data_IF_824040208986
#
_entry.id   IF_824040208986
#
_cell.length_a   1.000
_cell.length_b   1.000
_cell.length_c   1.000
_cell.angle_alpha   90.00
_cell.angle_beta   90.00
_cell.angle_gamma   90.00
#
_symmetry.space_group_name_H-M   'P 1'
#
loop_
_entity.id
_entity.type
_entity.pdbx_description
1 polymer ?
#
# COMPACT_ATOMS: atom_id res chain seq x y z
N UNK A 1 0.66 -20.21 33.03
CA UNK A 1 2.10 -20.42 32.28
C UNK A 1 1.91 -18.99 31.16
N UNK A 2 2.93 -18.09 31.14
CA UNK A 2 2.92 -17.16 30.26
C UNK A 2 3.84 -17.53 28.91
N UNK A 3 3.76 -15.96 27.89
CA UNK A 3 4.49 -16.36 26.65
C UNK A 3 6.21 -15.85 27.01
N UNK A 4 7.08 -16.67 26.35
CA UNK A 4 8.45 -16.56 27.12
C UNK A 4 9.17 -16.08 25.34
N UNK A 5 10.20 -14.98 25.35
CA UNK A 5 10.46 -14.62 24.39
C UNK A 5 12.03 -15.36 24.39
N UNK A 6 12.46 -16.07 23.58
CA UNK A 6 13.44 -16.71 23.42
C UNK A 6 15.12 -15.70 23.30
N UNK A 7 14.66 -15.23 22.11
CA UNK A 7 15.26 -13.78 21.57
C UNK A 7 14.80 -12.78 20.72
N UNK A 8 15.16 -11.19 20.87
CA UNK A 8 14.60 -10.62 20.10
C UNK A 8 15.81 -9.78 19.23
N UNK A 9 15.68 -10.04 18.13
CA UNK A 9 16.43 -9.66 16.97
C UNK A 9 15.76 -8.50 16.16
N UNK A 10 16.93 -7.29 15.86
CA UNK A 10 16.69 -6.20 15.09
C UNK A 10 17.25 -6.36 13.62
N UNK A 11 16.19 -5.75 12.46
CA UNK A 11 17.25 -6.01 11.55
C UNK A 11 17.19 -4.21 11.02
N UNK A 12 18.48 -3.90 11.13
CA UNK A 12 18.84 -2.55 11.19
C UNK A 12 18.34 -2.08 9.69
N UNK A 13 17.72 -0.61 10.18
CA UNK A 13 17.08 0.03 8.58
C UNK A 13 18.11 0.88 7.81
N UNK A 14 19.13 1.38 8.14
CA UNK A 14 20.23 2.28 7.82
C UNK A 14 20.81 1.59 6.43
N UNK A 15 20.24 1.89 5.62
CA UNK A 15 20.61 1.77 3.51
C UNK A 15 22.51 1.74 3.75
N UNK A 16 23.01 2.85 4.78
CA UNK A 16 24.30 3.00 4.22
C UNK A 16 25.70 2.16 4.41
N UNK A 17 24.99 1.35 5.82
CA UNK A 17 25.75 -0.29 6.26
C UNK A 17 25.76 -1.19 4.78
N UNK A 18 26.50 -1.56 4.32
CA UNK A 18 26.95 -2.46 3.23
C UNK A 18 26.58 -3.64 3.56
N UNK A 19 25.42 -4.36 3.02
CA UNK A 19 24.72 -5.37 3.49
C UNK A 19 24.50 -5.99 5.30
N UNK A 20 23.25 -6.02 5.30
CA UNK A 20 22.46 -7.03 5.88
C UNK A 20 22.90 -8.10 6.32
N UNK A 21 23.50 -8.49 7.23
CA UNK A 21 23.76 -10.04 7.26
C UNK A 21 23.02 -10.51 7.87
N UNK A 22 21.80 -11.27 6.76
CA UNK A 22 20.55 -12.29 6.88
C UNK A 22 20.91 -13.49 7.82
N UNK A 23 22.33 -14.10 7.20
CA UNK A 23 22.76 -15.20 7.51
C UNK A 23 23.46 -15.29 9.21
N UNK A 24 23.82 -13.95 9.29
CA UNK A 24 24.23 -13.76 11.02
C UNK A 24 22.76 -13.91 11.49
N UNK A 25 21.85 -13.03 11.54
CA UNK A 25 20.28 -13.68 12.40
C UNK A 25 19.85 -15.14 12.23
N UNK A 26 20.14 -15.84 10.87
CA UNK A 26 19.52 -17.18 11.26
C UNK A 26 20.15 -18.27 11.84
N UNK A 27 21.38 -17.70 11.90
CA UNK A 27 23.11 -18.61 13.12
C UNK A 27 22.79 -17.89 14.60
N UNK A 28 21.97 -16.83 14.90
CA UNK A 28 21.59 -16.09 16.18
C UNK A 28 20.49 -17.16 16.66
N UNK A 29 19.58 -17.35 15.90
CA UNK A 29 18.20 -18.16 16.07
C UNK A 29 18.66 -19.59 16.12
N UNK A 30 19.43 -20.04 15.36
CA UNK A 30 19.69 -21.21 15.64
C UNK A 30 20.37 -21.49 17.12
N UNK A 31 20.82 -20.67 17.72
CA UNK A 31 21.57 -20.92 18.84
C UNK A 31 20.00 -21.44 20.13
N UNK A 32 18.67 -21.28 20.12
CA UNK A 32 17.84 -21.55 20.29
C UNK A 32 17.05 -22.40 19.83
N UNK A 33 17.77 -23.97 20.12
CA UNK A 33 16.50 -24.42 19.03
C UNK A 33 15.48 -25.73 19.81
N UNK A 34 15.37 -25.09 20.97
CA UNK A 34 14.03 -25.24 21.39
C UNK A 34 13.10 -24.25 20.95
N UNK A 35 13.58 -23.24 20.53
CA UNK A 35 12.92 -22.30 19.75
C UNK A 35 12.74 -22.23 18.46
N UNK A 36 11.00 -23.05 18.12
CA UNK A 36 11.00 -23.08 16.92
C UNK A 36 9.64 -21.80 15.85
N UNK A 37 9.30 -21.23 16.84
CA UNK A 37 7.84 -19.94 16.45
C UNK A 37 9.17 -18.88 16.17
N UNK A 38 8.89 -18.22 15.50
CA UNK A 38 9.23 -16.86 14.85
C UNK A 38 8.07 -16.10 14.51
N UNK A 39 8.49 -14.50 14.94
CA UNK A 39 7.43 -14.02 15.26
C UNK A 39 8.19 -12.80 14.30
N UNK A 40 7.84 -12.33 13.01
CA UNK A 40 8.55 -11.34 12.12
C UNK A 40 7.84 -10.46 11.72
N UNK A 41 8.51 -9.05 12.10
CA UNK A 41 7.64 -7.69 11.71
C UNK A 41 8.81 -7.27 10.89
N UNK A 42 8.66 -7.23 9.60
CA UNK A 42 9.70 -6.49 8.65
C UNK A 42 8.62 -6.44 7.29
N UNK A 43 9.88 -5.80 5.98
CA UNK A 43 9.52 -5.56 5.42
C UNK A 43 9.22 -6.60 4.20
N UNK A 44 8.67 -6.07 3.01
CA UNK A 44 9.23 -7.75 2.24
C UNK A 44 9.94 -8.12 1.25
N UNK A 45 11.09 -6.93 1.48
CA UNK A 45 12.37 -7.50 0.81
C UNK A 45 13.17 -7.70 2.02
N UNK A 46 12.98 -7.39 3.42
CA UNK A 46 13.38 -7.92 4.33
C UNK A 46 13.06 -9.84 4.74
N UNK A 47 11.79 -9.60 4.79
CA UNK A 47 11.36 -10.94 4.38
C UNK A 47 11.52 -12.10 3.41
N UNK A 48 11.88 -11.72 1.77
CA UNK A 48 12.34 -12.13 1.21
C UNK A 48 14.03 -12.62 1.58
N UNK A 49 14.65 -11.90 1.99
CA UNK A 49 16.72 -12.30 2.20
C UNK A 49 16.52 -12.77 3.46
N UNK A 50 15.44 -12.97 4.27
CA UNK A 50 15.78 -13.94 5.62
C UNK A 50 15.06 -15.57 5.11
N UNK A 51 14.24 -15.23 4.53
CA UNK A 51 13.79 -17.09 3.83
C UNK A 51 14.35 -17.06 3.09
N UNK A 52 15.35 -16.70 2.50
CA UNK A 52 16.53 -16.86 1.59
C UNK A 52 17.60 -17.46 1.86
N UNK A 53 17.95 -16.60 3.05
CA UNK A 53 18.79 -16.88 4.42
C UNK A 53 18.42 -18.25 4.74
N UNK A 54 17.32 -18.49 5.58
CA UNK A 54 16.81 -19.63 6.20
C UNK A 54 17.18 -21.03 4.87
N UNK A 55 16.94 -20.63 3.59
CA UNK A 55 17.34 -21.45 2.73
C UNK A 55 18.40 -21.87 2.70
N UNK A 56 19.13 -20.55 2.64
CA UNK A 56 20.84 -21.19 2.60
C UNK A 56 21.34 -21.69 3.63
N UNK A 57 20.80 -21.42 4.82
CA UNK A 57 21.18 -22.39 5.96
C UNK A 57 20.31 -24.21 5.93
N UNK A 58 20.10 -24.37 5.27
CA UNK A 58 19.10 -25.66 5.05
C UNK A 58 17.91 -25.82 6.25
N UNK A 59 17.76 -24.89 6.86
CA UNK A 59 16.31 -24.83 7.78
C UNK A 59 15.24 -24.71 7.23
N UNK A 60 14.62 -25.17 6.05
CA UNK A 60 13.62 -25.96 5.38
C UNK A 60 12.73 -26.70 6.45
N UNK A 61 11.34 -25.95 7.06
CA UNK A 61 10.40 -27.16 7.91
C UNK A 61 10.95 -26.39 8.94
N UNK A 62 12.00 -26.28 9.45
CA UNK A 62 12.47 -26.21 10.97
C UNK A 62 11.79 -24.91 11.66
N UNK A 63 11.57 -23.68 11.38
CA UNK A 63 10.88 -22.66 11.50
C UNK A 63 9.24 -22.74 11.57
N UNK A 64 8.90 -22.01 12.03
CA UNK A 64 7.28 -21.85 11.93
C UNK A 64 7.09 -20.63 12.09
N UNK A 65 6.64 -20.05 10.51
CA UNK A 65 6.79 -18.35 10.92
C UNK A 65 5.37 -17.30 11.14
N UNK A 66 5.16 -16.78 11.80
CA UNK A 66 4.43 -15.67 12.06
C UNK A 66 4.50 -14.09 11.23
N UNK A 67 3.71 -14.10 10.78
CA UNK A 67 4.10 -12.54 9.88
C UNK A 67 2.76 -11.25 9.96
N UNK A 68 3.28 -10.21 9.61
CA UNK A 68 2.33 -9.47 10.10
C UNK A 68 2.03 -8.80 8.62
N UNK A 69 0.74 -8.14 8.20
CA UNK A 69 0.01 -7.77 7.53
C UNK A 69 0.98 -7.25 5.90
N UNK A 70 2.09 -7.22 6.33
CA UNK A 70 3.04 -7.03 4.82
C UNK A 70 2.90 -8.38 4.14
N UNK A 71 3.53 -9.51 5.05
CA UNK A 71 3.75 -10.51 4.82
C UNK A 71 2.61 -11.17 4.08
N UNK A 72 1.22 -11.59 4.63
CA UNK A 72 -0.09 -11.56 4.40
C UNK A 72 -0.53 -11.45 3.05
N UNK A 73 -0.35 -10.24 2.70
CA UNK A 73 -0.76 -9.20 1.80
C UNK A 73 -0.15 -9.04 0.10
N UNK A 74 0.87 -10.13 -0.17
CA UNK A 74 1.13 -10.33 -1.11
C UNK A 74 1.78 -11.59 -1.51
N UNK A 75 1.98 -11.97 -2.67
CA UNK A 75 2.90 -13.28 -2.95
C UNK A 75 4.45 -12.87 -3.29
N UNK A 76 4.80 -11.80 -3.60
CA UNK A 76 6.00 -11.38 -4.22
C UNK A 76 7.52 -11.35 -2.94
N UNK A 77 7.59 -11.50 -1.71
CA UNK A 77 8.35 -11.66 -0.59
C UNK A 77 8.42 -13.47 -0.73
N UNK A 78 7.64 -14.34 -1.42
CA UNK A 78 7.89 -15.65 -1.48
C UNK A 78 8.24 -16.20 -2.55
N UNK A 79 8.65 -15.88 -3.53
CA UNK A 79 8.85 -16.09 -4.81
C UNK A 79 10.05 -16.84 -4.73
N UNK A 80 10.86 -18.13 -5.19
CA UNK A 80 11.42 -18.89 -5.17
C UNK A 80 11.72 -19.18 -3.48
N UNK A 81 10.90 -19.04 -2.47
CA UNK A 81 11.54 -19.31 -1.10
C UNK A 81 9.94 -20.25 -0.28
N UNK A 82 9.59 -20.94 -1.01
CA UNK A 82 7.68 -21.14 -0.80
C UNK A 82 7.71 -22.35 -0.15
N UNK A 83 8.73 -23.51 -0.33
CA UNK A 83 9.28 -24.20 1.04
C UNK A 83 9.82 -23.82 2.07
N UNK A 84 10.56 -22.89 2.00
CA UNK A 84 11.02 -22.29 3.65
C UNK A 84 9.67 -21.25 4.79
N UNK A 85 8.67 -21.37 3.71
CA UNK A 85 7.63 -20.13 4.07
C UNK A 85 5.79 -21.40 3.99
N UNK A 86 6.27 -22.78 3.61
CA UNK A 86 5.63 -23.74 4.18
C UNK A 86 4.92 -23.46 5.94
N UNK A 87 3.51 -23.29 5.55
CA UNK A 87 3.31 -23.40 7.20
C UNK A 87 2.95 -22.11 7.88
N UNK A 88 3.53 -21.33 7.11
CA UNK A 88 3.61 -19.91 7.93
C UNK A 88 2.00 -19.47 8.04
N UNK A 89 1.25 -18.45 9.35
CA UNK A 89 0.78 -17.80 9.62
C UNK A 89 0.99 -16.66 9.74
N UNK A 90 -0.15 -16.09 8.90
CA UNK A 90 -0.26 -13.87 9.03
C UNK A 90 -1.39 -13.83 9.06
N UNK A 91 -1.21 -12.47 9.54
CA UNK A 91 -2.51 -11.33 9.98
C UNK A 91 -2.78 -10.48 9.30
N UNK A 92 -3.95 -10.50 8.76
CA UNK A 92 -4.16 -9.86 7.89
C UNK A 92 -5.43 -9.38 8.43
N UNK A 93 -5.61 -7.38 8.32
CA UNK A 93 -7.09 -6.70 8.46
C UNK A 93 -8.28 -7.30 7.58
N UNK A 94 -9.32 -7.56 8.15
CA UNK A 94 -10.31 -7.91 7.40
C UNK A 94 -10.89 -7.03 6.13
N UNK A 95 -10.96 -7.97 4.74
CA UNK A 95 -11.29 -6.69 4.13
C UNK A 95 -12.43 -7.69 3.04
N UNK A 96 -13.10 -6.64 2.41
CA UNK A 96 -14.11 -6.59 1.46
C UNK A 96 -13.23 -5.98 -0.03
N UNK A 97 -13.72 -7.19 -1.15
CA UNK A 97 -13.14 -7.02 -2.43
C UNK A 97 -14.03 -6.02 -2.75
N UNK A 98 -13.38 -4.39 -2.93
CA UNK A 98 -14.19 -3.62 -3.96
C UNK A 98 -14.18 -4.20 -5.08
N UNK A 99 -15.60 -4.63 -5.57
CA UNK A 99 -16.13 -4.59 -7.19
C UNK A 99 -15.45 -3.39 -7.81
N UNK A 100 -14.58 -3.39 -8.72
CA UNK A 100 -13.64 -2.32 -8.98
C UNK A 100 -14.54 -2.23 -10.78
N UNK A 101 -15.62 -1.36 -11.15
CA UNK A 101 -15.92 -0.31 -12.58
C UNK A 101 -14.21 -0.21 -12.95
N UNK A 102 -13.54 -1.33 -13.66
CA UNK A 102 -12.61 -1.16 -14.71
C UNK A 102 -11.79 -0.04 -14.53
N UNK A 103 -10.77 0.18 -13.89
CA UNK A 103 -9.95 1.95 -13.90
C UNK A 103 -9.73 2.43 -15.66
N UNK A 104 -10.50 2.16 -15.87
CA UNK A 104 -10.09 2.65 -17.35
C UNK A 104 -9.62 3.83 -17.25
N UNK A 105 -8.50 4.65 -17.25
CA UNK A 105 -7.95 5.78 -17.40
C UNK A 105 -8.48 5.52 -18.78
N UNK A 106 -9.06 6.74 -19.17
CA UNK A 106 -9.77 7.42 -20.32
C UNK A 106 -8.07 8.56 -20.80
N UNK A 107 -7.00 7.82 -21.32
CA UNK A 107 -6.36 8.93 -21.45
C UNK A 107 -7.11 10.29 -22.34
N UNK A 108 -7.04 11.30 -21.77
CA UNK A 108 -7.64 12.60 -22.28
C UNK A 108 -6.86 12.96 -23.35
N UNK A 109 -6.58 11.99 -23.98
CA UNK A 109 -5.77 12.34 -25.60
C UNK A 109 -6.28 12.73 -26.46
N UNK A 110 -8.07 13.30 -26.62
CA UNK A 110 -8.58 13.68 -27.32
C UNK A 110 -9.84 14.80 -26.76
N UNK A 111 -9.46 16.19 -27.36
CA UNK A 111 -10.72 16.87 -27.82
C UNK A 111 -10.25 17.93 -28.76
N UNK A 112 -9.99 18.03 -29.87
CA UNK A 112 -9.53 19.96 -30.52
C UNK A 112 -10.73 20.50 -30.40
N UNK A 113 -11.00 21.68 -29.62
CA UNK A 113 -12.01 22.69 -29.78
C UNK A 113 -11.63 23.90 -28.78
N UNK A 114 -11.01 24.99 -29.14
CA UNK A 114 -11.77 26.02 -30.29
C UNK A 114 -11.43 26.60 -29.80
N UNK A 115 -10.67 28.21 -29.97
CA UNK A 115 -10.78 29.42 -28.99
C UNK A 115 -9.12 29.99 -29.85
N UNK A 116 -9.51 31.26 -30.70
CA UNK A 116 -8.33 31.76 -31.34
C UNK A 116 -7.50 32.11 -31.14
N UNK A 117 -6.46 31.77 -32.14
CA UNK A 117 -5.45 33.04 -31.95
C UNK A 117 -4.60 33.99 -31.48
N UNK A 118 -3.75 33.52 -30.85
CA UNK A 118 -2.47 34.06 -30.57
C UNK A 118 -1.23 33.10 -30.54
N UNK A 119 -0.40 34.02 -31.65
CA UNK A 119 1.05 33.48 -31.50
C UNK A 119 2.26 33.84 -30.57
N UNK A 120 2.60 33.41 -29.49
CA UNK A 120 3.51 33.10 -28.42
C UNK A 120 3.34 32.58 -27.51
N UNK A 121 2.39 31.70 -26.87
CA UNK A 121 2.75 31.25 -25.75
C UNK A 121 2.72 29.76 -25.88
N UNK A 122 4.13 29.12 -25.58
CA UNK A 122 3.89 27.61 -25.32
C UNK A 122 3.51 27.18 -24.54
N UNK A 123 2.10 26.48 -24.42
CA UNK A 123 1.37 25.66 -23.07
C UNK A 123 2.03 24.70 -23.10
N UNK A 124 2.71 24.74 -21.51
CA UNK A 124 3.18 23.45 -20.95
C UNK A 124 2.22 22.50 -20.83
N UNK A 125 2.72 21.11 -21.22
CA UNK A 125 1.64 19.88 -20.60
C UNK A 125 3.28 19.57 -19.73
N UNK A 126 3.23 19.47 -18.97
CA UNK A 126 4.22 18.94 -17.54
C UNK A 126 3.64 17.96 -16.71
N UNK A 127 3.49 16.86 -17.49
CA UNK A 127 3.67 15.62 -15.99
C UNK A 127 4.90 15.91 -15.77
N UNK A 128 4.99 15.64 -14.75
CA UNK A 128 7.07 15.92 -13.97
C UNK A 128 7.17 14.47 -14.25
N UNK A 129 8.22 14.46 -15.17
CA UNK A 129 9.07 13.43 -15.36
C UNK A 129 9.83 13.28 -14.57
N UNK A 130 9.52 12.63 -13.64
CA UNK A 130 10.82 11.51 -12.70
C UNK A 130 11.28 10.21 -13.58
N UNK A 131 12.95 10.91 -13.76
CA UNK A 131 13.72 10.11 -14.65
C UNK A 131 14.17 8.36 -13.75
N UNK A 132 13.35 6.97 -13.88
CA UNK A 132 14.24 6.01 -13.64
C UNK A 132 13.80 5.47 -14.96
N UNK A 133 14.35 4.75 -15.84
CA UNK A 133 14.60 4.04 -17.10
C UNK A 133 13.23 3.37 -17.12
N UNK A 134 12.20 3.78 -17.82
CA UNK A 134 10.74 2.95 -18.20
C UNK A 134 11.29 2.50 -19.41
N UNK A 135 11.05 1.79 -19.76
CA UNK A 135 11.10 0.96 -21.19
C UNK A 135 10.13 1.71 -22.05
N UNK A 136 10.59 2.09 -23.16
CA UNK A 136 9.74 2.95 -24.52
C UNK A 136 8.11 2.00 -23.85
N UNK A 137 7.52 3.88 -23.60
CA UNK A 137 6.19 2.43 -24.30
C UNK A 137 6.05 1.80 -25.91
N UNK A 138 5.60 0.86 -25.75
CA UNK A 138 5.80 0.17 -27.12
C UNK A 138 4.79 0.56 -28.35
N UNK A 139 5.04 0.98 -29.38
CA UNK A 139 4.67 1.95 -30.65
C UNK A 139 2.91 1.04 -30.20
N UNK A 140 2.00 2.12 -30.53
CA UNK A 140 0.83 2.23 -30.39
C UNK A 140 0.27 1.16 -30.96
N UNK A 141 -0.49 0.24 -30.57
CA UNK A 141 -1.37 -0.72 -31.20
C UNK A 141 -2.50 -0.05 -31.34
N UNK A 142 -3.15 -0.26 -32.86
CA UNK A 142 -4.17 0.57 -33.53
C UNK A 142 -5.43 0.34 -32.81
N UNK A 143 -5.54 -0.46 -31.24
CA UNK A 143 -6.53 -0.41 -30.66
C UNK A 143 -6.39 0.52 -29.13
N UNK A 144 -7.11 1.17 -28.81
CA UNK A 144 -7.07 2.28 -27.99
C UNK A 144 -7.68 1.69 -27.02
N UNK A 145 -8.30 0.38 -26.37
CA UNK A 145 -8.44 -0.58 -25.74
C UNK A 145 -7.86 -1.36 -25.05
N UNK A 146 -6.80 -0.68 -24.41
CA UNK A 146 -6.08 -1.16 -22.78
C UNK A 146 -6.97 -1.03 -21.90
N UNK A 147 -7.82 -1.70 -21.58
CA UNK A 147 -9.00 -1.80 -20.65
C UNK A 147 -7.79 -3.24 -19.52
N UNK A 148 -8.10 -2.40 -18.35
CA UNK A 148 -7.80 -3.84 -17.46
C UNK A 148 -9.16 -4.44 -16.79
N UNK A 149 -9.10 -5.48 -18.11
CA UNK A 149 -10.06 -6.70 -17.98
C UNK A 149 -9.80 -7.64 -16.96
N UNK A 150 -11.52 -8.57 -16.66
CA UNK A 150 -11.12 -9.61 -16.26
C UNK A 150 -9.90 -10.90 -16.11
N UNK A 151 -9.61 -10.39 -17.81
CA UNK A 151 -8.56 -11.03 -18.55
C UNK A 151 -6.82 -10.66 -18.45
N UNK A 152 -7.14 -9.52 -17.48
CA UNK A 152 -5.23 -9.04 -17.28
C UNK A 152 -4.93 -9.65 -15.93
N UNK A 153 -3.80 -9.49 -15.82
CA UNK A 153 -2.63 -10.15 -14.96
C UNK A 153 -3.33 -9.31 -14.09
N UNK A 154 -3.85 -8.18 -13.38
CA UNK A 154 -3.95 -7.46 -12.50
C UNK A 154 -4.69 -7.51 -11.28
N UNK A 155 -3.45 -8.26 -10.19
CA UNK A 155 -4.41 -8.42 -8.84
C UNK A 155 -4.49 -7.16 -8.41
N UNK A 156 -5.77 -6.65 -7.30
CA UNK A 156 -5.91 -5.35 -7.00
C UNK A 156 -4.63 -5.66 -5.67
N UNK A 157 -4.36 -4.52 -4.86
CA UNK A 157 -3.69 -4.64 -3.69
C UNK A 157 -4.63 -4.42 -2.82
N UNK A 158 -4.91 -5.59 -1.77
CA UNK A 158 -6.14 -5.69 -1.04
C UNK A 158 -5.95 -4.65 0.32
N UNK A 159 -5.36 -3.39 0.23
CA UNK A 159 -5.55 -2.11 1.45
C UNK A 159 -6.31 -1.26 0.34
N UNK A 160 -6.74 -1.30 -0.94
CA UNK A 160 -7.61 -0.04 -1.15
C UNK A 160 -8.82 0.51 -0.79
N UNK A 161 -9.44 -0.86 -0.25
CA UNK A 161 -10.44 -0.03 1.03
C UNK A 161 -10.34 0.99 2.12
N UNK A 162 -8.89 0.53 2.33
CA UNK A 162 -9.02 1.68 3.84
C UNK A 162 -8.59 2.65 3.00
N UNK A 163 -8.27 2.71 1.95
CA UNK A 163 -7.79 4.08 1.34
C UNK A 163 -9.23 4.88 0.94
N UNK A 164 -9.68 4.02 0.80
CA UNK A 164 -11.52 4.76 0.06
C UNK A 164 -11.89 5.21 1.85
N UNK A 165 -12.44 4.28 2.60
CA UNK A 165 -12.39 4.57 3.81
C UNK A 165 -12.35 5.90 4.15
N UNK A 166 -10.29 5.87 4.67
CA UNK A 166 -10.75 7.32 4.65
C UNK A 166 -10.43 8.65 4.28
N UNK A 167 -10.42 8.43 2.83
CA UNK A 167 -11.47 9.91 2.02
C UNK A 167 -12.55 9.65 2.37
N UNK A 168 -13.22 9.48 2.60
CA UNK A 168 -14.63 8.88 2.88
C UNK A 168 -15.50 9.63 4.44
N UNK A 169 -14.03 9.39 5.56
CA UNK A 169 -14.11 9.87 6.66
C UNK A 169 -13.63 11.26 6.50
N UNK A 170 -12.65 11.69 5.56
CA UNK A 170 -12.46 13.27 5.90
C UNK A 170 -13.44 13.75 5.05
N UNK A 171 -14.34 13.39 4.66
CA UNK A 171 -15.38 14.04 3.43
C UNK A 171 -16.52 13.73 4.18
N UNK A 172 -16.84 13.25 4.93
CA UNK A 172 -17.99 13.41 6.22
C UNK A 172 -17.81 14.57 7.00
N UNK A 173 -16.28 14.34 7.43
CA UNK A 173 -15.79 15.24 9.00
C UNK A 173 -15.97 16.38 8.12
N UNK A 174 -15.62 17.05 6.57
CA UNK A 174 -15.96 18.22 5.77
C UNK A 174 -16.57 18.61 6.11
N UNK A 175 -18.21 17.66 5.68
CA UNK A 175 -19.32 18.12 5.84
C UNK A 175 -20.09 18.57 6.62
N UNK A 176 -19.60 17.86 7.78
CA UNK A 176 -20.52 17.82 9.09
C UNK A 176 -19.81 19.34 9.34
N UNK A 177 -18.72 20.00 9.45
CA UNK A 177 -18.03 21.21 9.86
C UNK A 177 -18.42 21.80 8.65
N UNK A 178 -18.87 21.62 7.59
CA UNK A 178 -20.06 22.89 6.72
C UNK A 178 -21.23 22.85 7.18
N UNK A 179 -21.77 22.18 7.54
CA UNK A 179 -23.20 22.26 7.77
C UNK A 179 -23.14 22.80 9.78
N UNK A 180 -22.76 22.83 10.23
CA UNK A 180 -22.36 23.58 11.27
C UNK A 180 -21.96 25.00 11.28
N UNK A 181 -20.72 25.09 10.31
CA UNK A 181 -20.26 26.26 10.13
C UNK A 181 -21.39 27.02 8.75
N UNK A 182 -21.53 26.67 7.83
CA UNK A 182 -21.93 27.50 6.58
C UNK A 182 -23.51 26.84 6.80
N UNK A 183 -24.44 26.89 7.50
CA UNK A 183 -25.70 26.45 7.95
C UNK A 183 -26.87 27.02 6.22
N UNK A 184 -26.52 27.72 5.41
CA UNK A 184 -27.04 28.64 4.13
C UNK A 184 -26.15 28.41 3.11
N UNK A 185 -24.74 28.21 2.87
CA UNK A 185 -23.84 28.44 2.09
C UNK A 185 -23.48 27.28 1.05
N UNK A 186 -23.90 26.93 -0.49
CA UNK A 186 -23.41 25.77 -1.23
C UNK A 186 -21.67 26.28 -1.29
N UNK A 187 -21.14 25.59 -0.68
CA UNK A 187 -19.62 25.37 -0.41
C UNK A 187 -18.81 25.83 1.14
N UNK A 188 -17.74 26.63 0.75
CA UNK A 188 -16.98 27.16 1.77
C UNK A 188 -17.39 28.09 2.31
N UNK A 189 -17.65 28.63 3.58
CA UNK A 189 -17.74 29.86 4.40
C UNK A 189 -16.44 30.66 4.90
N UNK A 190 -16.34 31.62 4.93
CA UNK A 190 -15.60 32.19 5.81
C UNK A 190 -14.85 31.79 7.12
N UNK A 191 -15.60 31.17 7.50
CA UNK A 191 -15.74 30.47 9.29
C UNK A 191 -15.30 29.47 8.96
N UNK A 192 -15.12 28.81 8.07
CA UNK A 192 -14.61 27.41 7.99
C UNK A 192 -13.36 27.64 6.98
N UNK A 193 -13.05 28.25 6.19
CA UNK A 193 -12.09 28.81 5.39
C UNK A 193 -10.68 29.25 6.85
N UNK A 194 -11.45 29.55 7.67
CA UNK A 194 -10.37 29.89 8.95
C UNK A 194 -10.65 29.21 9.85
N UNK A 195 -10.95 28.40 9.81
CA UNK A 195 -11.36 26.94 10.91
C UNK A 195 -9.87 26.38 11.83
N UNK A 196 -9.27 26.43 10.50
CA UNK A 196 -7.39 25.64 10.92
C UNK A 196 -7.94 24.73 11.41
N UNK A 197 -6.96 23.46 11.34
CA UNK A 197 -6.59 21.79 11.84
C UNK A 197 -6.78 21.73 13.13
N UNK A 198 -7.29 22.70 14.02
CA UNK A 198 -7.56 21.88 15.32
C UNK A 198 -9.38 22.09 15.75
N UNK A 199 -10.15 22.84 14.88
CA UNK A 199 -11.60 22.78 14.53
C UNK A 199 -11.47 21.59 13.54
N UNK A 200 -11.31 21.12 12.58
CA UNK A 200 -11.14 20.01 11.72
C UNK A 200 -10.78 18.54 12.04
N UNK A 201 -10.27 18.70 13.06
CA UNK A 201 -9.80 17.39 14.22
C UNK A 201 -10.45 17.14 14.91
N UNK A 202 -11.52 17.83 15.60
CA UNK A 202 -13.04 17.57 16.41
C UNK A 202 -13.54 16.69 15.17
N UNK A 203 -14.21 17.48 14.23
CA UNK A 203 -14.87 16.72 13.16
C UNK A 203 -14.51 15.08 13.33
N UNK A 204 -13.21 15.24 13.09
CA UNK A 204 -12.34 14.04 12.13
C UNK A 204 -12.64 12.61 13.15
N UNK A 205 -12.30 13.40 14.60
CA UNK A 205 -12.59 12.33 15.70
C UNK A 205 -14.16 11.86 16.06
N UNK A 206 -15.15 12.67 15.22
CA UNK A 206 -16.82 12.28 15.64
C UNK A 206 -17.22 11.62 14.59
N UNK A 207 -16.58 11.86 13.17
CA UNK A 207 -16.95 11.19 12.14
C UNK A 207 -17.32 9.81 12.31
N UNK A 208 -18.78 9.38 11.95
CA UNK A 208 -19.32 7.58 12.46
C UNK A 208 -20.29 7.32 11.09
N UNK A 209 -19.68 6.67 10.36
CA UNK A 209 -20.28 6.47 8.70
C UNK A 209 -19.93 5.20 8.78
N UNK A 210 -20.90 3.94 8.20
CA UNK A 210 -20.53 2.42 7.50
C UNK A 210 -19.70 2.42 6.06
N UNK A 211 -18.64 1.82 6.28
CA UNK A 211 -17.63 1.79 5.22
C UNK A 211 -18.29 0.82 4.12
N UNK A 212 -17.03 0.57 3.03
CA UNK A 212 -17.43 -0.42 1.75
C UNK A 212 -17.50 -1.89 2.46
N UNK A 213 -17.16 -1.98 4.18
CA UNK A 213 -17.35 -3.55 4.58
C UNK A 213 -18.63 -3.82 4.97
N UNK A 214 -19.39 -3.09 5.27
CA UNK A 214 -20.47 -3.08 6.03
C UNK A 214 -21.76 -3.72 5.28
N UNK A 215 -21.76 -3.57 4.06
CA UNK A 215 -22.77 -3.88 2.68
C UNK A 215 -22.19 -6.01 2.35
#
# INVERSE_FOLDING_TARGET
GGLCIAQSLKIPQDRRDKSIDFDKIIRQLLETPNARAIVIFANDEDIRQILAAAKRADQVGHFLWVGSDTWGSKVSPLLQQEDVAEGAITILPKRATIEGKSLSCPCPCSRPGGWGSAPGHRAVPECPRVSLNVPECPRVSPAGQERIGKDSHYEQEGKVQFVIDAVYAMAHALHHMNRDLCADSAGLCPEMEHAGGKRLLKYIRSVNFNGETET
#
